data_IF_733861986860
#
_entry.id   IF_733861986860
#
_cell.length_a   1.000
_cell.length_b   1.000
_cell.length_c   1.000
_cell.angle_alpha   90.00
_cell.angle_beta   90.00
_cell.angle_gamma   90.00
#
_symmetry.space_group_name_H-M   'P 1'
#
loop_
_entity.id
_entity.type
_entity.pdbx_description
1 polymer ?
#
# COMPACT_ATOMS: atom_id res chain seq x y z
N UNK A 1 16.60 3.18 -1.82
CA UNK A 1 15.37 2.28 -1.81
C UNK A 1 15.33 1.94 0.15
N UNK A 2 14.84 2.54 1.10
CA UNK A 2 14.90 1.39 2.25
C UNK A 2 13.78 0.24 2.03
N UNK A 3 14.72 -1.18 2.28
CA UNK A 3 13.97 -2.05 2.01
C UNK A 3 12.39 -1.93 3.28
N UNK A 4 10.97 -2.24 2.67
CA UNK A 4 10.01 -1.82 3.48
C UNK A 4 9.97 -2.95 4.93
N UNK A 5 9.77 -2.66 6.05
CA UNK A 5 10.29 -3.47 6.70
C UNK A 5 9.39 -3.14 8.17
N UNK A 6 8.30 -2.22 8.17
CA UNK A 6 7.48 -1.83 9.39
C UNK A 6 6.19 -1.37 8.89
N UNK A 7 5.35 -1.29 9.16
CA UNK A 7 4.04 -0.76 8.94
C UNK A 7 4.24 0.92 8.57
N UNK A 8 4.91 1.34 9.06
CA UNK A 8 5.75 3.00 8.75
C UNK A 8 6.11 2.94 8.32
N UNK A 9 7.07 1.99 7.76
CA UNK A 9 7.70 1.79 5.84
C UNK A 9 6.66 2.15 4.86
N UNK A 10 5.49 0.79 4.95
CA UNK A 10 4.36 0.40 4.54
C UNK A 10 3.27 2.13 4.14
N UNK A 11 3.14 2.41 5.42
CA UNK A 11 2.29 4.11 5.18
C UNK A 11 3.28 5.03 4.53
N UNK A 12 5.09 4.83 4.47
CA UNK A 12 5.70 6.03 3.34
C UNK A 12 5.29 5.47 2.27
N UNK A 13 5.43 4.28 2.01
CA UNK A 13 4.99 4.00 0.13
C UNK A 13 3.62 4.19 -0.13
N UNK A 14 2.93 4.16 0.56
CA UNK A 14 1.80 4.40 0.04
C UNK A 14 1.52 5.53 0.23
N UNK A 15 1.46 6.75 1.13
CA UNK A 15 1.77 8.43 0.71
C UNK A 15 2.54 8.16 -0.06
N UNK A 16 3.40 8.27 -0.14
CA UNK A 16 4.67 8.53 -1.92
C UNK A 16 3.67 8.12 -3.02
N UNK A 17 2.47 7.11 -3.38
CA UNK A 17 1.98 6.93 -4.04
C UNK A 17 0.59 7.73 -4.30
N UNK A 18 0.27 8.82 -3.41
CA UNK A 18 -1.62 9.12 -3.60
C UNK A 18 -1.09 10.86 -4.15
N UNK A 19 -1.96 11.20 -4.57
CA UNK A 19 -2.25 12.78 -4.83
C UNK A 19 -2.25 13.72 -3.90
N UNK A 20 -3.09 13.03 -3.18
CA UNK A 20 -3.66 13.64 -1.32
C UNK A 20 -3.23 12.94 -0.15
N UNK A 21 -2.06 13.54 0.22
CA UNK A 21 -1.27 12.15 1.02
C UNK A 21 -1.90 12.26 2.24
N UNK A 22 -2.94 13.56 2.73
CA UNK A 22 -3.44 13.57 4.30
C UNK A 22 -4.64 12.57 4.35
N UNK A 23 -4.77 11.88 2.80
CA UNK A 23 -6.24 10.85 3.06
C UNK A 23 -5.66 9.77 3.81
N UNK A 24 -4.39 9.51 3.55
CA UNK A 24 -4.21 8.50 4.53
C UNK A 24 -3.51 8.50 6.39
N UNK A 25 -3.85 9.65 6.28
CA UNK A 25 -3.87 10.15 8.00
C UNK A 25 -5.37 9.84 8.78
N UNK A 26 -6.15 9.64 8.20
CA UNK A 26 -7.72 9.18 8.79
C UNK A 26 -7.74 8.00 8.23
N UNK A 27 -6.42 6.97 8.22
CA UNK A 27 -6.97 5.47 8.25
C UNK A 27 -6.47 4.68 9.23
N UNK A 28 -7.34 3.83 9.76
CA UNK A 28 -6.76 2.46 10.08
C UNK A 28 -6.31 1.75 9.22
N UNK A 29 -5.47 0.66 9.98
CA UNK A 29 -4.52 -0.34 8.85
C UNK A 29 -6.12 -1.58 7.94
N UNK A 30 -6.92 -1.27 8.80
CA UNK A 30 -7.35 -2.15 8.31
C UNK A 30 -8.89 -1.79 6.90
N UNK A 31 -8.80 -0.19 7.37
CA UNK A 31 -9.91 0.50 6.80
C UNK A 31 -9.56 0.70 5.47
N UNK A 32 -10.69 -0.10 4.76
CA UNK A 32 -10.84 0.81 2.94
C UNK A 32 -10.66 1.60 2.12
N UNK A 33 -9.42 1.51 1.25
CA UNK A 33 -8.89 2.20 0.62
C UNK A 33 -10.15 3.60 -0.22
N UNK A 34 -11.12 2.63 -0.86
CA UNK A 34 -11.89 2.88 -1.39
C UNK A 34 -12.91 4.09 -0.94
N UNK A 35 -13.84 3.38 0.19
CA UNK A 35 -14.02 3.95 1.51
C UNK A 35 -13.41 5.11 2.44
N UNK A 36 -12.23 5.26 2.33
CA UNK A 36 -10.95 6.58 2.47
C UNK A 36 -11.48 7.60 1.18
N UNK A 37 -11.74 7.22 -0.02
CA UNK A 37 -11.40 8.08 -1.27
C UNK A 37 -10.26 8.18 -2.31
N UNK A 38 -9.46 6.80 -1.84
CA UNK A 38 -7.91 6.52 -2.34
C UNK A 38 -9.04 5.57 -3.73
N UNK A 39 -8.76 6.21 -5.37
CA UNK A 39 -9.34 5.71 -6.67
C UNK A 39 -8.44 5.04 -6.92
N UNK A 40 -8.85 4.28 -7.98
CA UNK A 40 -8.22 3.25 -8.62
C UNK A 40 -7.08 3.56 -9.46
N UNK A 41 -6.70 4.82 -9.49
CA UNK A 41 -5.40 5.74 -10.03
C UNK A 41 -4.22 5.82 -8.93
N UNK A 42 -4.86 6.30 -7.96
CA UNK A 42 -3.71 5.76 -6.68
C UNK A 42 -3.69 4.26 -6.27
N UNK A 43 -4.15 3.25 -6.69
CA UNK A 43 -4.14 2.10 -6.60
C UNK A 43 -2.72 1.47 -7.38
N UNK A 44 -2.99 1.90 -8.51
CA UNK A 44 -2.06 1.30 -9.26
C UNK A 44 -0.79 1.80 -9.21
N UNK A 45 -0.76 3.10 -8.75
CA UNK A 45 0.03 3.65 -8.54
C UNK A 45 0.86 2.81 -6.72
N UNK A 46 0.29 2.84 -5.82
CA UNK A 46 0.48 1.63 -5.04
C UNK A 46 1.52 0.33 -5.16
N UNK A 47 0.64 -0.14 -6.06
CA UNK A 47 0.98 -1.79 -6.75
C UNK A 47 2.61 -1.57 -7.76
N UNK A 48 2.36 -0.43 -8.77
CA UNK A 48 3.66 -0.01 -9.48
C UNK A 48 5.03 -0.03 -8.46
N UNK A 49 4.72 0.83 -6.81
CA UNK A 49 5.74 0.69 -5.99
C UNK A 49 5.71 -0.15 -5.47
N UNK A 50 4.94 -1.30 -5.10
CA UNK A 50 5.36 -2.13 -4.64
C UNK A 50 5.84 -3.27 -5.64
N UNK A 51 5.77 -3.46 -6.98
CA UNK A 51 5.77 -4.18 -7.59
C UNK A 51 7.94 -3.94 -7.84
N UNK A 52 8.05 -2.43 -7.91
CA UNK A 52 9.47 -2.27 -7.66
C UNK A 52 10.38 -2.63 -6.69
N UNK A 53 9.37 -2.61 -5.03
CA UNK A 53 9.59 -3.03 -3.70
C UNK A 53 10.21 -4.54 -3.65
N UNK A 54 9.19 -5.12 -4.52
CA UNK A 54 9.67 -6.44 -4.27
C UNK A 54 10.26 -7.54 -5.40
N UNK A 55 10.56 -6.58 -6.53
CA UNK A 55 11.88 -6.71 -7.41
C UNK A 55 10.72 -7.90 -8.74
N UNK A 56 9.73 -8.00 -8.25
CA UNK A 56 8.39 -8.76 -9.33
C UNK A 56 7.56 -7.64 -9.78
N UNK A 57 6.86 -8.03 -10.48
CA UNK A 57 5.35 -7.92 -10.94
C UNK A 57 4.02 -8.62 -9.92
N UNK A 58 3.19 -8.06 -9.49
CA UNK A 58 1.89 -8.26 -9.01
C UNK A 58 0.94 -9.31 -9.90
N UNK A 59 0.68 -10.74 -9.14
CA UNK A 59 0.01 -11.30 -9.64
C UNK A 59 -1.29 -10.66 -8.91
N UNK A 60 -2.65 -11.21 -9.93
CA UNK A 60 -4.10 -10.61 -10.21
C UNK A 60 -4.70 -10.63 -9.02
N UNK A 61 -4.76 -11.77 -8.08
CA UNK A 61 -4.58 -11.57 -6.95
C UNK A 61 -4.36 -10.94 -5.61
N UNK A 62 -3.22 -10.40 -5.84
CA UNK A 62 -2.34 -9.77 -5.23
C UNK A 62 -2.86 -8.46 -5.11
N UNK A 63 -3.13 -7.78 -6.26
CA UNK A 63 -3.42 -6.94 -7.24
C UNK A 63 -5.02 -6.39 -6.69
N UNK A 64 -5.57 -7.25 -6.84
CA UNK A 64 -6.96 -7.04 -6.43
C UNK A 64 -7.33 -7.07 -4.93
N UNK A 65 -5.93 -7.77 -4.10
CA UNK A 65 -6.46 -8.02 -2.37
C UNK A 65 -5.77 -6.44 -2.18
N UNK A 66 -4.97 -5.16 -2.63
CA UNK A 66 -5.15 -4.17 -2.42
C UNK A 66 -5.46 -3.38 -1.92
N UNK A 67 -6.76 -3.50 -0.93
CA UNK A 67 -7.70 -2.87 -0.51
C UNK A 67 -7.07 -2.12 1.23
N UNK A 68 -6.49 -2.30 1.77
CA UNK A 68 -5.87 -1.39 2.69
C UNK A 68 -4.24 -1.75 3.59
N UNK A 69 -4.24 -0.93 4.10
CA UNK A 69 -2.72 -0.93 4.69
C UNK A 69 -1.88 -2.22 5.08
N UNK A 70 -3.25 -3.03 6.11
CA UNK A 70 -2.96 -4.22 6.41
C UNK A 70 -2.18 -5.45 4.95
N UNK A 71 -3.10 -5.01 3.88
CA UNK A 71 -3.13 -5.81 2.95
C UNK A 71 -1.93 -5.75 2.31
N UNK A 72 -1.20 -4.52 2.31
CA UNK A 72 -0.19 -3.97 1.58
C UNK A 72 1.29 -4.34 2.24
N UNK A 73 0.88 -4.10 3.77
CA UNK A 73 2.37 -4.57 4.60
C UNK A 73 2.38 -6.63 4.48
N UNK A 74 1.20 -7.33 4.60
CA UNK A 74 1.29 -8.62 4.46
C UNK A 74 1.85 -9.16 3.65
N UNK A 75 1.95 -8.29 1.96
CA UNK A 75 2.77 -8.37 0.70
C UNK A 75 3.97 -8.23 0.91
N UNK A 76 4.52 -7.27 1.44
CA UNK A 76 5.75 -6.03 1.75
C UNK A 76 6.53 -7.71 3.13
N UNK A 77 5.90 -8.58 3.87
CA UNK A 77 6.25 -8.85 4.81
C UNK A 77 6.37 -8.36 5.90
N UNK A 78 5.71 -6.95 6.41
CA UNK A 78 5.90 -6.02 7.17
C UNK A 78 4.59 -6.13 8.74
N UNK A 79 3.70 -7.69 8.69
CA UNK A 79 2.97 -7.14 9.39
C UNK A 79 3.56 -8.05 11.06
N UNK A 80 5.42 -8.49 11.00
CA UNK A 80 5.38 -9.50 12.15
C UNK A 80 6.45 -8.47 12.95
N UNK A 81 7.23 -6.78 12.80
CA UNK A 81 7.75 -6.06 12.88
C UNK A 81 7.52 -5.27 14.10
#
# INVERSE_FOLDING_TARGET
MTAVRSLTDVRTLIRGSLDHPVLLDRLGDDDDFAGAGIGSGELIRIALSLEDELGRPLEDEELLGLTTVRAVARLTGAEAS
#
